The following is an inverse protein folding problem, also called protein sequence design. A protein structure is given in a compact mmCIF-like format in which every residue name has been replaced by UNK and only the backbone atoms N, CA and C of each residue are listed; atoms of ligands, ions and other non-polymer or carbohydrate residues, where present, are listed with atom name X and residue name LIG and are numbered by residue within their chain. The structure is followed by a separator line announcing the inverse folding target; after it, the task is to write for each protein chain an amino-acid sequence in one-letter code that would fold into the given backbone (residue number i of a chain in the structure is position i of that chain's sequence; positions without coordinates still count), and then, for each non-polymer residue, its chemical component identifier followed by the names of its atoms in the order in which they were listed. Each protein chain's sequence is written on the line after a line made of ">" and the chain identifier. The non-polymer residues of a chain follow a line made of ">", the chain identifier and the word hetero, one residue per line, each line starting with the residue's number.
data_IF_693545113620
#
_entry.id   IF_693545113620
#
_cell.length_a   1.000
_cell.length_b   1.000
_cell.length_c   1.000
_cell.angle_alpha   90.00
_cell.angle_beta   90.00
_cell.angle_gamma   90.00
#
_symmetry.space_group_name_H-M   'P 1'
#
loop_
_entity.id
_entity.type
_entity.pdbx_description
1 polymer ?
#
# COMPACT_ATOMS: atom_id res chain seq x y z
N UNK A 1 -6.31 -11.56 -10.85
CA UNK A 1 -4.80 -11.74 -10.33
C UNK A 1 -5.49 -12.09 -8.96
N UNK A 2 -4.65 -13.24 -8.31
CA UNK A 2 -4.70 -13.85 -7.46
C UNK A 2 -3.21 -13.37 -6.21
N UNK A 3 -2.24 -12.12 -6.93
CA UNK A 3 -1.07 -12.20 -6.62
C UNK A 3 -1.26 -10.79 -5.88
N UNK A 4 -0.44 -10.02 -6.78
CA UNK A 4 -0.17 -8.70 -6.21
C UNK A 4 -0.87 -7.85 -6.23
N UNK A 5 -1.02 -6.40 -5.81
CA UNK A 5 -1.93 -5.55 -5.75
C UNK A 5 -2.38 -4.86 -6.89
N UNK A 6 -1.49 -5.18 -7.95
CA UNK A 6 -1.89 -4.85 -9.06
C UNK A 6 -2.93 -4.67 -9.76
N UNK A 7 -3.86 -5.55 -9.80
CA UNK A 7 -5.38 -5.82 -10.13
C UNK A 7 -5.77 -6.56 -11.83
N UNK A 8 -4.59 -7.14 -12.28
CA UNK A 8 -4.30 -7.87 -13.47
C UNK A 8 -5.49 -8.99 -13.39
N UNK A 9 -6.53 -8.31 -15.22
CA UNK A 9 -8.02 -8.77 -15.10
C UNK A 9 -7.12 -10.28 -15.74
N UNK A 10 -8.13 -10.91 -16.07
CA UNK A 10 -7.65 -12.30 -17.04
C UNK A 10 -8.76 -12.99 -17.47
N UNK A 11 -9.02 -13.58 -18.91
CA UNK A 11 -9.94 -14.74 -18.80
C UNK A 11 -9.66 -16.13 -18.32
N UNK A 12 -10.23 -16.75 -18.05
CA UNK A 12 -10.01 -17.84 -17.51
C UNK A 12 -10.70 -19.03 -18.56
N UNK A 13 -10.19 -19.96 -19.19
CA UNK A 13 -10.62 -20.47 -19.83
C UNK A 13 -10.48 -21.90 -18.91
N UNK A 14 -11.96 -22.82 -19.11
CA UNK A 14 -11.98 -24.15 -18.54
C UNK A 14 -12.40 -24.75 -19.52
N UNK A 15 -12.33 -26.53 -18.94
CA UNK A 15 -13.10 -27.21 -19.79
C UNK A 15 -13.70 -28.21 -18.11
N UNK A 16 -14.79 -27.80 -17.85
CA UNK A 16 -15.27 -28.50 -16.75
C UNK A 16 -14.11 -27.78 -15.20
N UNK A 17 -13.70 -28.62 -14.44
CA UNK A 17 -13.23 -27.97 -13.47
C UNK A 17 -11.86 -27.83 -13.61
N UNK A 18 -10.99 -28.09 -15.10
CA UNK A 18 -9.61 -28.04 -15.56
C UNK A 18 -9.25 -26.58 -16.32
N UNK A 19 -8.64 -25.86 -15.87
CA UNK A 19 -7.86 -24.57 -16.24
C UNK A 19 -6.97 -25.03 -17.75
N UNK A 20 -7.41 -24.40 -18.70
CA UNK A 20 -7.10 -24.68 -19.60
C UNK A 20 -5.55 -23.57 -20.32
N UNK A 21 -6.42 -22.48 -20.35
CA UNK A 21 -5.82 -21.26 -20.03
C UNK A 21 -5.88 -19.72 -19.33
N UNK A 22 -4.91 -19.02 -19.20
CA UNK A 22 -5.35 -17.83 -18.46
C UNK A 22 -4.32 -16.69 -19.50
N UNK A 23 -5.73 -15.86 -19.92
CA UNK A 23 -5.28 -14.63 -20.61
C UNK A 23 -5.56 -13.63 -20.19
N UNK A 24 -4.66 -12.46 -20.70
CA UNK A 24 -5.07 -11.12 -20.33
C UNK A 24 -6.08 -10.50 -20.76
N UNK A 25 -7.18 -9.86 -20.03
CA UNK A 25 -8.36 -9.36 -20.62
C UNK A 25 -7.75 -7.78 -21.35
N UNK A 26 -7.78 -7.66 -22.77
CA UNK A 26 -7.53 -6.53 -23.97
C UNK A 26 -7.95 -5.33 -23.12
N UNK A 27 -9.50 -5.26 -22.48
CA UNK A 27 -9.65 -3.93 -22.11
C UNK A 27 -9.86 -3.65 -20.35
N UNK A 28 -8.64 -4.37 -19.83
CA UNK A 28 -8.31 -4.32 -18.41
C UNK A 28 -7.91 -2.97 -17.85
N UNK A 29 -8.62 -2.24 -17.12
CA UNK A 29 -7.67 -0.75 -16.96
C UNK A 29 -6.10 -1.20 -16.04
N UNK A 30 -5.80 -2.18 -15.64
CA UNK A 30 -4.67 -2.03 -14.98
C UNK A 30 -3.29 -2.49 -15.58
N UNK A 31 -3.77 -3.51 -16.45
CA UNK A 31 -3.03 -4.59 -17.20
C UNK A 31 -3.06 -4.44 -18.48
N UNK A 32 -4.40 -3.99 -19.01
CA UNK A 32 -4.43 -4.20 -21.01
C UNK A 32 -3.88 -6.15 -21.10
N UNK A 33 -3.08 -6.10 -21.98
CA UNK A 33 -2.75 -6.77 -22.76
C UNK A 33 -0.96 -7.55 -21.62
N UNK A 34 -0.89 -6.83 -20.96
CA UNK A 34 0.58 -7.19 -20.18
C UNK A 34 0.25 -8.63 -18.95
N UNK A 35 1.18 -9.31 -18.43
CA UNK A 35 1.12 -9.64 -17.30
C UNK A 35 2.15 -10.12 -16.78
N UNK A 36 2.62 -11.36 -15.70
CA UNK A 36 3.73 -11.28 -15.39
C UNK A 36 3.57 -12.95 -15.42
N UNK A 37 4.96 -13.68 -15.19
CA UNK A 37 4.70 -15.26 -15.14
C UNK A 37 3.85 -15.79 -13.90
N UNK A 38 3.75 -15.22 -12.51
CA UNK A 38 2.56 -15.53 -11.47
C UNK A 38 1.01 -15.30 -12.04
N UNK A 39 1.07 -14.02 -12.95
CA UNK A 39 -0.52 -14.30 -13.02
C UNK A 39 -0.86 -15.21 -14.40
N UNK A 40 0.32 -14.89 -14.91
CA UNK A 40 -0.01 -16.20 -16.57
C UNK A 40 -0.06 -17.48 -16.28
N UNK A 41 0.61 -18.12 -15.46
CA UNK A 41 1.36 -19.40 -15.23
C UNK A 41 1.26 -20.13 -13.74
N UNK A 42 1.08 -19.38 -12.88
CA UNK A 42 0.84 -19.56 -11.01
C UNK A 42 -0.45 -19.84 -10.70
N UNK A 43 -0.96 -21.11 -11.47
CA UNK A 43 -2.47 -21.44 -10.72
C UNK A 43 -2.47 -22.62 -10.90
N UNK A 44 -1.33 -23.62 -10.95
CA UNK A 44 -1.54 -25.18 -10.51
C UNK A 44 -1.80 -25.48 -9.43
N UNK A 45 -1.52 -24.56 -8.45
CA UNK A 45 -1.98 -25.13 -6.97
C UNK A 45 -3.54 -24.96 -6.47
N UNK A 46 -4.41 -24.91 -8.09
CA UNK A 46 -5.47 -24.75 -7.79
C UNK A 46 -6.24 -26.82 -7.37
N UNK A 47 -5.40 -27.22 -8.39
CA UNK A 47 -5.16 -28.67 -8.73
C UNK A 47 -4.22 -29.60 -7.70
N UNK A 48 -3.70 -28.83 -6.95
CA UNK A 48 -2.79 -29.50 -6.15
C UNK A 48 -3.43 -30.41 -5.49
N UNK A 49 -2.58 -31.92 -5.04
CA UNK A 49 -3.11 -33.03 -4.45
C UNK A 49 -2.82 -32.77 -3.07
N UNK A 50 -2.03 -31.91 -2.78
CA UNK A 50 -1.62 -31.51 -1.09
C UNK A 50 -3.01 -30.25 -0.75
N UNK A 51 -3.69 -29.81 -1.73
CA UNK A 51 -4.77 -28.97 -1.32
C UNK A 51 -6.03 -29.45 0.06
N UNK A 52 -5.84 -28.82 0.93
CA UNK A 52 -7.03 -29.05 2.10
C UNK A 52 -8.28 -29.18 0.90
N UNK A 53 -8.92 -30.53 1.43
CA UNK A 53 -10.77 -30.76 0.61
C UNK A 53 -11.39 -30.91 1.66
N UNK A 54 -10.80 -31.32 3.20
CA UNK A 54 -11.91 -31.31 4.42
C UNK A 54 -11.18 -30.92 5.94
N UNK A 55 -12.28 -30.15 6.81
CA UNK A 55 -12.00 -29.44 7.95
C UNK A 55 -11.06 -30.71 8.43
N UNK A 56 -9.82 -30.03 9.37
CA UNK A 56 -9.02 -30.94 10.16
C UNK A 56 -9.02 -30.26 11.88
N UNK A 57 -9.64 -31.36 12.43
CA UNK A 57 -9.15 -31.09 14.39
C UNK A 57 -8.19 -31.93 14.66
N UNK A 58 -7.24 -31.01 15.60
CA UNK A 58 -6.24 -31.32 16.52
C UNK A 58 -6.87 -32.24 17.31
N UNK A 59 -6.34 -33.49 17.69
CA UNK A 59 -6.75 -34.94 18.61
C UNK A 59 -5.42 -35.38 19.21
N UNK A 60 -5.10 -34.86 20.24
CA UNK A 60 -4.28 -35.09 20.69
C UNK A 60 -2.93 -34.42 20.33
N UNK A 61 -1.59 -34.97 19.50
CA UNK A 61 -0.60 -34.28 18.89
C UNK A 61 -1.10 -34.39 17.36
N UNK A 62 -1.86 -34.47 16.48
CA UNK A 62 -2.40 -34.88 15.17
C UNK A 62 -3.26 -34.09 14.62
N UNK A 63 -3.61 -33.47 13.43
CA UNK A 63 -4.75 -33.24 13.00
C UNK A 63 -5.82 -34.40 12.26
N UNK A 64 -6.90 -34.68 12.72
CA UNK A 64 -7.44 -35.87 11.98
C UNK A 64 -8.79 -34.79 10.99
N UNK A 65 -9.25 -35.41 9.63
CA UNK A 65 -10.07 -35.25 9.23
C UNK A 65 -11.81 -35.64 9.91
N UNK A 66 -12.38 -34.31 9.56
CA UNK A 66 -13.39 -34.40 10.14
C UNK A 66 -14.65 -33.73 9.49
N UNK A 67 -15.97 -33.98 9.55
CA UNK A 67 -16.59 -33.19 8.64
C UNK A 67 -17.13 -32.12 9.52
N UNK A 68 -17.81 -31.20 8.48
CA UNK A 68 -18.03 -29.44 9.11
C UNK A 68 -19.10 -29.38 10.52
N UNK A 69 -19.70 -30.19 10.73
CA UNK A 69 -20.29 -29.91 11.78
C UNK A 69 -19.49 -30.41 12.61
N UNK A 70 -18.58 -31.35 12.91
CA UNK A 70 -17.68 -31.67 13.91
C UNK A 70 -16.90 -29.97 14.39
N UNK A 71 -16.31 -29.83 12.94
CA UNK A 71 -15.31 -28.78 13.39
C UNK A 71 -16.29 -27.55 13.32
N UNK A 72 -17.33 -27.08 13.20
CA UNK A 72 -17.74 -25.79 13.39
C UNK A 72 -18.52 -25.84 14.89
N UNK A 73 -19.05 -27.21 15.21
CA UNK A 73 -19.09 -27.62 17.03
C UNK A 73 -17.48 -27.04 17.58
N UNK A 74 -16.59 -27.65 17.78
CA UNK A 74 -15.30 -27.59 17.94
C UNK A 74 -15.08 -26.14 17.78
N UNK A 75 -15.20 -25.57 17.13
CA UNK A 75 -15.07 -23.60 16.90
C UNK A 75 -15.93 -23.21 17.82
N UNK A 76 -17.00 -23.23 17.78
CA UNK A 76 -18.30 -22.35 18.32
C UNK A 76 -18.33 -22.49 19.64
N UNK A 77 -18.25 -23.68 20.69
CA UNK A 77 -18.05 -24.50 21.74
C UNK A 77 -16.65 -23.53 22.54
N UNK A 78 -15.34 -23.56 21.99
CA UNK A 78 -14.46 -23.04 22.31
C UNK A 78 -14.10 -21.86 22.46
N UNK A 79 -14.94 -20.81 21.81
CA UNK A 79 -15.02 -19.74 21.44
C UNK A 79 -15.88 -19.20 22.18
N UNK A 80 -17.34 -19.42 22.42
CA UNK A 80 -18.23 -19.17 23.64
C UNK A 80 -17.43 -19.64 24.94
N UNK A 81 -16.95 -20.64 25.01
CA UNK A 81 -16.30 -20.69 26.56
C UNK A 81 -14.88 -20.15 26.84
N UNK A 82 -14.55 -19.42 26.04
CA UNK A 82 -13.19 -18.61 26.13
C UNK A 82 -13.95 -16.89 26.75
N UNK A 83 -14.85 -16.58 25.58
CA UNK A 83 -15.63 -15.34 26.08
C UNK A 83 -16.43 -15.64 27.12
N UNK A 84 -17.06 -16.28 27.38
CA UNK A 84 -17.70 -16.34 28.75
C UNK A 84 -16.41 -16.58 29.86
N UNK A 85 -15.44 -17.05 30.02
CA UNK A 85 -14.61 -17.21 31.20
C UNK A 85 -13.72 -16.26 31.01
N UNK A 86 -13.40 -15.17 29.93
CA UNK A 86 -12.20 -14.16 29.79
C UNK A 86 -12.89 -12.96 29.27
N UNK A 87 -13.59 -12.64 28.55
CA UNK A 87 -14.82 -11.75 27.64
C UNK A 87 -14.06 -11.57 26.77
N UNK A 88 -15.14 -10.96 25.71
CA UNK A 88 -14.85 -10.80 24.22
C UNK A 88 -13.35 -10.39 23.77
N UNK A 89 -13.05 -9.86 24.56
CA UNK A 89 -10.89 -9.03 23.84
C UNK A 89 -10.28 -10.35 24.15
N UNK A 90 -10.68 -11.49 24.56
CA UNK A 90 -9.54 -12.53 24.96
C UNK A 90 -9.60 -13.57 23.24
N UNK A 91 -10.83 -12.96 22.14
CA UNK A 91 -10.76 -13.49 20.86
C UNK A 91 -10.34 -12.45 20.04
N UNK A 92 -9.37 -12.92 18.74
CA UNK A 92 -8.90 -12.18 17.78
C UNK A 92 -9.04 -13.31 16.29
N UNK A 93 -9.16 -12.08 15.36
CA UNK A 93 -9.85 -12.35 14.03
C UNK A 93 -8.64 -11.80 13.10
N UNK A 94 -8.35 -12.70 12.28
CA UNK A 94 -7.30 -12.62 11.03
C UNK A 94 -7.89 -11.93 9.82
N UNK A 95 -8.49 -11.59 9.04
CA UNK A 95 -8.73 -11.25 7.49
C UNK A 95 -7.74 -11.60 6.95
N UNK A 96 -8.40 -12.42 5.66
CA UNK A 96 -7.10 -12.56 4.60
C UNK A 96 -7.05 -11.88 3.37
N UNK A 97 -6.22 -10.68 3.22
CA UNK A 97 -6.06 -10.17 1.73
C UNK A 97 -5.26 -10.99 0.87
N UNK A 98 -5.93 -11.77 0.44
CA UNK A 98 -5.67 -12.44 -0.69
C UNK A 98 -7.74 -13.51 -0.64
N UNK A 99 -8.33 -13.19 0.38
CA UNK A 99 -10.02 -13.38 0.16
C UNK A 99 -10.42 -12.29 -0.72
N UNK A 100 -11.34 -12.31 -0.51
CA UNK A 100 -12.76 -11.37 -1.45
C UNK A 100 -12.58 -10.11 0.04
N UNK A 101 -13.51 -9.28 -0.88
CA UNK A 101 -13.81 -8.06 0.07
C UNK A 101 -14.57 -8.15 0.94
N UNK A 102 -15.85 -9.21 0.31
CA UNK A 102 -17.20 -9.59 1.09
C UNK A 102 -16.98 -10.63 2.30
N UNK A 103 -15.65 -11.70 2.17
CA UNK A 103 -15.19 -12.13 3.05
C UNK A 103 -14.55 -11.33 4.50
N UNK A 104 -13.87 -10.84 3.64
CA UNK A 104 -12.63 -9.58 4.82
C UNK A 104 -13.94 -8.85 5.92
N UNK A 105 -15.15 -8.35 5.27
CA UNK A 105 -16.28 -8.02 5.65
C UNK A 105 -17.18 -8.61 6.65
N UNK A 106 -17.41 -10.33 6.29
CA UNK A 106 -17.84 -10.70 6.83
C UNK A 106 -16.98 -11.31 8.31
N UNK A 107 -15.70 -11.38 8.12
CA UNK A 107 -14.87 -12.22 9.12
C UNK A 107 -14.89 -10.56 10.11
N UNK A 108 -15.21 -9.33 9.63
CA UNK A 108 -15.05 -7.99 11.02
C UNK A 108 -16.84 -8.14 11.53
N UNK A 109 -17.31 -8.68 10.83
CA UNK A 109 -19.03 -8.62 11.24
C UNK A 109 -18.80 -9.50 12.37
N UNK A 110 -18.38 -10.61 12.07
CA UNK A 110 -18.26 -11.76 12.72
C UNK A 110 -17.46 -11.30 14.30
N UNK A 111 -16.55 -10.70 14.53
CA UNK A 111 -15.65 -10.49 15.43
C UNK A 111 -15.97 -9.17 16.10
N UNK A 112 -17.00 -8.17 15.86
CA UNK A 112 -17.57 -7.28 15.90
C UNK A 112 -18.89 -7.94 16.61
N UNK A 113 -19.75 -8.84 16.10
CA UNK A 113 -21.11 -9.18 16.75
C UNK A 113 -20.73 -10.10 17.92
N UNK A 114 -19.33 -10.86 18.12
CA UNK A 114 -18.85 -11.58 18.92
C UNK A 114 -18.38 -10.56 20.36
N UNK A 115 -18.52 -9.33 20.36
CA UNK A 115 -18.22 -8.03 20.96
C UNK A 115 -17.03 -7.57 21.08
N UNK A 116 -15.77 -7.75 19.82
CA UNK A 116 -14.72 -7.28 20.46
C UNK A 116 -14.54 -6.46 18.68
N UNK A 117 -12.85 -5.87 18.97
CA UNK A 117 -12.95 -5.08 17.92
C UNK A 117 -11.47 -5.72 17.52
N UNK A 118 -11.43 -6.66 18.13
CA UNK A 118 -9.89 -7.85 17.68
C UNK A 118 -9.90 -8.17 16.55
N UNK A 119 -10.61 -7.32 15.10
CA UNK A 119 -9.83 -7.93 13.85
C UNK A 119 -8.63 -6.96 13.09
N UNK A 120 -8.13 -7.77 12.41
CA UNK A 120 -6.85 -7.18 11.62
C UNK A 120 -6.54 -7.95 10.18
N UNK A 121 -5.56 -7.39 9.91
CA UNK A 121 -5.16 -8.45 8.56
C UNK A 121 -3.69 -8.49 8.31
N UNK A 122 -3.16 -8.41 6.95
CA UNK A 122 -1.68 -8.20 6.63
C UNK A 122 -1.14 -7.08 6.61
N UNK A 123 -1.74 -6.35 6.00
CA UNK A 123 -1.91 -4.44 5.66
C UNK A 123 -0.89 -4.25 6.93
N UNK A 124 -1.37 -4.57 8.20
CA UNK A 124 -0.52 -4.34 9.23
C UNK A 124 0.93 -3.85 9.27
N UNK A 125 2.10 -5.26 8.93
CA UNK A 125 2.97 -5.46 8.77
C UNK A 125 3.55 -4.23 7.16
N UNK A 126 2.81 -4.36 6.20
CA UNK A 126 2.75 -4.27 4.92
C UNK A 126 2.39 -2.80 4.59
N UNK A 127 1.34 -2.00 5.39
CA UNK A 127 0.95 -0.67 4.65
C UNK A 127 0.73 0.12 6.00
N UNK A 128 0.36 -0.54 6.54
CA UNK A 128 -0.29 1.01 7.98
C UNK A 128 0.62 1.79 7.80
N UNK A 129 1.72 2.20 7.76
CA UNK A 129 2.64 3.34 7.60
C UNK A 129 2.31 4.48 6.83
N UNK A 130 2.20 4.01 5.57
CA UNK A 130 1.91 4.69 4.58
C UNK A 130 0.40 5.32 4.80
N UNK A 131 -0.39 4.20 4.96
CA UNK A 131 -2.07 4.82 5.08
C UNK A 131 -2.07 5.81 6.26
N UNK A 132 -0.83 5.48 7.58
CA UNK A 132 -1.16 6.64 8.40
C UNK A 132 -0.50 8.04 7.88
N UNK A 133 0.49 7.66 7.34
CA UNK A 133 0.89 9.31 6.46
C UNK A 133 0.29 9.96 5.90
N UNK A 134 -0.30 9.27 4.73
CA UNK A 134 -1.52 9.78 3.68
C UNK A 134 -2.56 10.18 5.03
N UNK A 135 -2.98 9.70 5.73
CA UNK A 135 -4.37 10.00 6.42
C UNK A 135 -3.86 11.29 7.09
N UNK A 136 -2.41 11.19 7.33
CA UNK A 136 -2.41 13.03 8.19
C UNK A 136 -2.13 14.20 7.07
N UNK A 137 -1.75 13.72 6.20
CA UNK A 137 -1.85 15.07 5.03
C UNK A 137 -3.11 15.10 4.22
N UNK A 138 -3.48 14.06 3.17
CA UNK A 138 -4.22 14.44 2.40
C UNK A 138 -5.80 13.46 2.81
N UNK A 139 -5.97 12.73 3.61
CA UNK A 139 -7.09 12.70 4.43
C UNK A 139 -7.16 11.39 3.79
N UNK A 140 -6.72 10.52 2.84
CA UNK A 140 -7.12 9.41 1.91
C UNK A 140 -5.61 8.39 2.07
N UNK A 141 -5.86 7.20 2.35
CA UNK A 141 -5.12 6.09 2.80
C UNK A 141 -4.43 5.45 1.47
N UNK A 142 -4.99 5.35 0.49
CA UNK A 142 -4.76 4.94 -1.23
C UNK A 142 -3.83 5.45 -1.96
N UNK A 143 -3.75 5.02 -2.78
CA UNK A 143 -3.06 5.63 -4.29
C UNK A 143 -3.79 7.15 -4.53
N UNK A 144 -2.73 7.99 -5.19
CA UNK A 144 -3.29 9.32 -5.28
C UNK A 144 -4.73 8.92 -7.22
N UNK A 145 -3.87 8.24 -7.97
CA UNK A 145 -4.08 8.20 -9.02
C UNK A 145 -4.40 6.57 -9.46
N UNK A 146 -4.31 6.09 -10.86
CA UNK A 146 -4.14 5.09 -11.61
C UNK A 146 -2.85 4.52 -11.36
N UNK A 147 -2.82 3.46 -12.11
CA UNK A 147 -1.18 2.93 -12.89
C UNK A 147 -0.93 4.05 -14.34
N UNK A 148 -1.66 4.29 -14.65
CA UNK A 148 -1.69 5.12 -15.58
C UNK A 148 -0.77 6.79 -15.81
N UNK A 149 -1.07 7.46 -14.57
CA UNK A 149 -0.67 8.13 -13.93
C UNK A 149 0.98 8.63 -13.69
N UNK A 150 1.44 6.96 -13.26
CA UNK A 150 2.90 6.92 -13.14
C UNK A 150 3.40 6.38 -14.92
N UNK A 151 2.83 6.15 -15.71
CA UNK A 151 2.94 6.67 -16.90
C UNK A 151 3.05 8.27 -17.91
N UNK A 152 1.93 8.56 -17.44
CA UNK A 152 1.90 9.91 -17.68
C UNK A 152 3.05 10.80 -17.10
N UNK A 153 3.25 10.86 -16.06
CA UNK A 153 4.16 12.13 -15.48
C UNK A 153 5.15 11.67 -15.98
N UNK A 154 5.86 13.46 -16.00
CA UNK A 154 6.89 13.73 -16.52
C UNK A 154 8.32 13.14 -15.24
N UNK A 155 8.04 13.18 -14.08
CA UNK A 155 9.39 12.33 -13.44
C UNK A 155 8.67 11.47 -12.26
N UNK A 156 8.93 10.35 -12.29
CA UNK A 156 8.56 9.10 -11.26
C UNK A 156 9.74 8.82 -10.50
N UNK A 157 10.16 9.27 -9.68
CA UNK A 157 10.66 8.69 -8.34
C UNK A 157 9.94 7.87 -7.47
N UNK A 158 11.11 5.92 -7.92
CA UNK A 158 10.69 5.35 -6.70
C UNK A 158 11.44 4.98 -5.43
N UNK A 159 11.10 4.85 -4.07
CA UNK A 159 11.62 5.27 -2.77
C UNK A 159 11.28 3.48 -2.41
N UNK A 160 12.76 2.98 -1.43
CA UNK A 160 12.98 1.67 -1.39
C UNK A 160 11.83 0.77 -1.58
N UNK A 161 11.62 0.65 -3.34
CA UNK A 161 10.53 -0.57 -3.96
C UNK A 161 11.35 -1.09 -5.20
N UNK A 162 11.31 -2.53 -5.62
CA UNK A 162 11.96 -3.26 -6.49
C UNK A 162 10.30 -3.49 -7.58
N UNK A 163 9.67 -2.63 -7.49
CA UNK A 163 8.79 -2.23 -8.99
C UNK A 163 8.96 -3.51 -9.77
N UNK A 164 9.91 -3.58 -10.33
CA UNK A 164 10.36 -4.80 -11.63
C UNK A 164 9.82 -5.98 -11.45
N UNK A 165 10.16 -6.82 -9.99
CA UNK A 165 9.83 -7.86 -9.51
C UNK A 165 8.53 -7.97 -8.66
N UNK A 166 7.92 -6.67 -8.09
CA UNK A 166 7.28 -6.88 -6.61
C UNK A 166 5.64 -6.71 -7.79
N UNK A 167 5.63 -5.14 -8.74
CA UNK A 167 4.63 -4.72 -9.65
C UNK A 167 4.97 -5.04 -11.11
N UNK A 168 5.31 -5.69 -11.95
CA UNK A 168 5.63 -5.88 -12.82
C UNK A 168 5.12 -5.29 -13.64
N UNK A 169 3.51 -5.47 -14.17
CA UNK A 169 2.69 -4.59 -14.91
C UNK A 169 3.50 -2.89 -14.68
N UNK A 170 3.04 -2.35 -13.55
CA UNK A 170 3.00 -1.07 -13.24
C UNK A 170 4.77 -0.60 -13.57
N UNK A 171 5.84 -1.23 -13.17
CA UNK A 171 6.93 -1.23 -13.66
C UNK A 171 6.96 -1.10 -14.99
N UNK A 172 6.76 -1.91 -15.89
CA UNK A 172 6.45 -1.92 -17.87
C UNK A 172 5.55 -1.00 -18.30
N UNK A 173 4.61 -0.29 -17.01
CA UNK A 173 4.12 1.44 -17.58
C UNK A 173 5.13 2.12 -17.02
N UNK A 174 5.49 2.72 -16.28
CA UNK A 174 7.24 3.29 -15.87
C UNK A 174 8.12 3.10 -16.76
N UNK A 175 8.74 2.47 -17.28
CA UNK A 175 9.77 1.79 -18.32
C UNK A 175 9.13 2.70 -19.62
N UNK A 176 7.84 2.24 -20.05
CA UNK A 176 7.07 2.74 -20.90
C UNK A 176 7.48 4.56 -21.23
N UNK A 177 6.99 4.98 -20.21
CA UNK A 177 6.93 6.35 -20.44
C UNK A 177 7.84 7.24 -21.01
N UNK A 178 9.20 6.23 -19.64
CA UNK A 178 10.50 6.59 -19.61
C UNK A 178 10.99 6.73 -20.96
N UNK A 179 11.01 5.34 -21.72
CA UNK A 179 11.73 5.08 -22.90
C UNK A 179 10.55 5.62 -24.26
N UNK A 180 9.44 6.15 -24.40
CA UNK A 180 8.67 6.35 -24.99
C UNK A 180 8.41 7.59 -25.26
N UNK A 181 8.33 7.87 -23.89
CA UNK A 181 7.98 9.83 -23.74
C UNK A 181 9.11 10.51 -23.18
N UNK A 182 9.95 10.13 -22.45
CA UNK A 182 11.37 10.93 -21.84
C UNK A 182 10.97 11.53 -20.83
N UNK A 183 9.98 10.37 -20.11
CA UNK A 183 10.04 10.95 -18.38
C UNK A 183 11.10 10.87 -17.69
N UNK A 184 11.21 11.11 -16.61
CA UNK A 184 12.32 10.91 -15.81
C UNK A 184 12.13 9.76 -14.92
N UNK A 185 13.16 9.02 -14.86
CA UNK A 185 13.12 8.01 -13.59
C UNK A 185 14.31 7.96 -12.86
N UNK A 186 13.69 8.30 -11.23
CA UNK A 186 14.86 8.29 -10.18
C UNK A 186 14.36 7.06 -9.12
N UNK A 187 15.45 6.50 -8.85
CA UNK A 187 15.40 5.54 -8.11
C UNK A 187 16.14 6.03 -6.45
N UNK A 188 15.83 5.79 -5.10
CA UNK A 188 16.31 6.34 -4.07
C UNK A 188 16.06 4.62 -3.43
N UNK A 189 16.67 3.54 -3.27
CA UNK A 189 16.78 2.45 -3.03
C UNK A 189 18.55 2.00 -2.48
N UNK A 190 18.46 1.20 -1.43
CA UNK A 190 19.95 0.66 -1.26
C UNK A 190 20.08 -0.78 -1.79
N UNK A 191 19.68 -0.78 -2.59
CA UNK A 191 20.17 -2.33 -3.76
C UNK A 191 19.90 -1.33 -5.34
N UNK A 192 20.69 -1.62 -6.10
CA UNK A 192 21.12 -0.97 -7.38
C UNK A 192 20.17 -2.63 -7.96
N UNK A 193 18.43 -2.70 -8.36
CA UNK A 193 17.87 -3.10 -8.81
C UNK A 193 17.12 -3.13 -10.24
N UNK A 194 16.66 -3.87 -11.20
CA UNK A 194 16.50 -3.31 -12.16
C UNK A 194 16.14 -1.96 -13.13
N UNK A 195 14.99 -1.70 -11.86
CA UNK A 195 14.67 -0.05 -11.91
C UNK A 195 15.35 0.79 -12.00
N UNK A 196 16.63 0.89 -11.25
CA UNK A 196 17.42 1.45 -10.94
C UNK A 196 18.63 1.08 -11.89
N UNK A 197 18.86 0.70 -12.59
CA UNK A 197 19.62 -0.05 -14.12
C UNK A 197 19.39 0.66 -15.08
N UNK A 198 18.53 0.89 -14.73
CA UNK A 198 17.65 1.87 -16.23
C UNK A 198 16.99 3.46 -16.02
N UNK A 199 17.42 3.48 -14.33
CA UNK A 199 16.91 5.03 -13.99
C UNK A 199 18.03 6.06 -14.93
N UNK A 200 17.57 7.13 -14.74
CA UNK A 200 18.40 8.83 -15.11
C UNK A 200 19.14 8.48 -13.59
N UNK A 201 19.23 8.77 -12.64
CA UNK A 201 19.75 8.89 -11.43
C UNK A 201 19.24 7.68 -10.47
N UNK A 202 20.40 7.16 -9.79
CA UNK A 202 20.40 6.36 -8.75
C UNK A 202 20.95 6.67 -7.64
N UNK A 203 20.50 6.70 -6.03
CA UNK A 203 20.48 7.80 -5.22
C UNK A 203 20.59 6.35 -4.09
N UNK A 204 21.80 6.02 -3.38
CA UNK A 204 22.06 5.07 -2.35
C UNK A 204 22.26 5.68 -1.06
N UNK A 205 20.91 6.08 -0.37
CA UNK A 205 21.26 6.26 1.16
C UNK A 205 21.10 5.41 2.10
N UNK A 206 22.26 5.43 3.58
CA UNK A 206 22.10 4.65 4.29
C UNK A 206 20.39 4.14 4.59
N UNK A 207 19.94 2.84 5.49
CA UNK A 207 19.02 1.95 5.54
C UNK A 207 18.71 3.23 6.27
N UNK A 208 17.28 3.32 6.18
CA UNK A 208 16.32 4.25 7.61
C UNK A 208 16.33 5.69 7.52
N UNK A 209 16.82 6.45 6.33
CA UNK A 209 17.63 7.83 6.58
C UNK A 209 16.46 8.28 5.35
N UNK A 210 15.34 8.13 4.98
CA UNK A 210 14.93 8.50 3.74
C UNK A 210 13.94 9.61 4.35
N UNK A 211 13.54 10.16 5.59
CA UNK A 211 13.41 11.39 6.09
C UNK A 211 13.91 12.53 5.77
N UNK A 212 15.16 11.76 5.98
CA UNK A 212 16.23 12.84 6.40
C UNK A 212 16.54 14.03 5.23
N UNK A 213 16.75 13.03 3.68
CA UNK A 213 16.85 13.83 2.08
C UNK A 213 15.31 14.21 1.67
N UNK A 214 13.91 13.08 2.08
CA UNK A 214 13.04 13.72 1.91
C UNK A 214 12.44 15.62 2.65
N UNK A 215 13.11 15.48 3.83
CA UNK A 215 12.74 16.50 4.10
C UNK A 215 13.63 17.92 3.70
N UNK A 216 14.79 17.64 3.97
CA UNK A 216 15.95 18.48 3.07
C UNK A 216 15.67 19.07 1.48
N UNK A 217 15.56 18.34 0.89
CA UNK A 217 15.02 18.55 -0.27
C UNK A 217 13.91 19.72 -0.31
N UNK A 218 12.93 18.99 0.53
CA UNK A 218 11.69 19.74 0.62
C UNK A 218 12.06 21.58 1.47
N UNK A 219 12.82 21.54 2.81
CA UNK A 219 13.15 22.76 2.97
C UNK A 219 14.14 23.33 1.35
N UNK A 220 14.93 23.05 0.79
CA UNK A 220 16.02 23.67 -0.30
C UNK A 220 14.52 23.80 -1.25
N UNK A 221 13.46 23.40 -1.68
CA UNK A 221 12.80 23.70 -2.27
C UNK A 221 12.00 25.55 -2.03
N UNK A 222 11.80 25.17 -0.80
CA UNK A 222 11.04 26.67 0.21
C UNK A 222 12.38 27.00 0.08
N UNK A 223 13.26 27.82 0.65
CA UNK A 223 14.49 28.51 0.56
C UNK A 223 14.62 29.18 -0.42
N UNK A 224 14.25 28.48 -1.92
CA UNK A 224 14.35 28.81 -2.93
C UNK A 224 13.71 29.47 -3.47
N UNK A 225 12.45 29.36 -3.10
CA UNK A 225 11.26 30.59 -3.47
C UNK A 225 10.60 29.67 -4.55
N UNK A 226 10.76 27.71 -4.70
CA UNK A 226 10.81 27.22 -5.85
C UNK A 226 9.29 26.31 -5.59
N UNK A 227 8.36 26.47 -4.76
CA UNK A 227 7.51 26.24 -4.15
C UNK A 227 6.32 26.59 -5.09
N UNK A 228 4.82 25.40 -4.98
CA UNK A 228 3.96 26.24 -5.84
C UNK A 228 3.09 26.44 -4.61
N UNK A 229 3.42 28.17 -4.32
CA UNK A 229 2.72 28.95 -3.60
C UNK A 229 1.13 28.75 -4.30
N UNK A 230 0.55 29.26 -5.43
CA UNK A 230 -0.89 28.82 -5.45
C UNK A 230 -1.30 27.73 -5.15
N UNK A 231 -0.54 26.90 -5.12
CA UNK A 231 -1.53 25.42 -4.35
C UNK A 231 -1.19 25.44 -3.05
N UNK A 232 -0.34 26.49 -2.58
CA UNK A 232 -0.05 25.80 -0.77
C UNK A 232 -1.16 26.74 -0.45
N UNK A 233 -1.43 28.21 -0.94
CA UNK A 233 -2.61 29.42 -0.54
C UNK A 233 -4.14 28.59 -0.25
N UNK A 234 -3.96 27.90 -1.50
CA UNK A 234 -5.50 27.28 -2.15
C UNK A 234 -5.83 26.33 -1.06
N UNK A 235 -5.21 25.28 -0.95
CA UNK A 235 -5.17 23.87 -0.71
C UNK A 235 -4.19 23.23 0.65
N UNK A 236 -3.29 23.90 1.28
CA UNK A 236 -2.36 23.54 2.69
C UNK A 236 -2.78 24.29 3.30
N UNK A 237 -3.24 23.65 4.83
CA UNK A 237 -3.21 24.46 5.63
C UNK A 237 -1.75 24.14 6.64
N UNK A 238 -1.23 24.87 7.80
CA UNK A 238 -0.26 25.04 8.46
C UNK A 238 1.02 24.60 7.62
N UNK A 239 1.39 25.41 6.52
CA UNK A 239 2.10 25.46 5.88
C UNK A 239 4.12 25.85 7.07
N UNK A 240 3.66 27.41 7.42
CA UNK A 240 4.71 28.06 8.55
C UNK A 240 4.73 27.02 9.62
N UNK A 241 3.91 26.45 10.19
CA UNK A 241 4.41 25.64 11.07
C UNK A 241 5.38 23.99 10.86
N UNK A 242 5.00 24.04 9.79
CA UNK A 242 5.68 22.40 8.91
C UNK A 242 7.32 23.59 8.52
N UNK A 243 7.04 24.54 7.70
CA UNK A 243 8.25 24.72 7.21
C UNK A 243 9.69 25.18 8.32
N UNK A 244 8.69 25.56 9.95
CA UNK A 244 9.69 25.78 11.00
C UNK A 244 9.92 24.45 11.40
N UNK A 245 9.40 23.35 11.11
CA UNK A 245 9.74 22.37 11.52
C UNK A 245 10.80 21.34 11.16
N UNK A 246 11.16 22.36 9.78
CA UNK A 246 12.45 21.68 8.33
C UNK A 246 13.67 22.60 8.74
N UNK A 247 13.69 23.58 9.74
CA UNK A 247 14.75 24.57 10.69
C UNK A 247 15.73 23.63 10.72
N UNK A 248 16.21 22.04 11.20
CA UNK A 248 17.23 20.67 11.15
C UNK A 248 17.62 19.90 9.84
N UNK A 249 16.92 20.35 8.92
CA UNK A 249 17.09 19.32 7.72
C UNK A 249 17.90 20.01 6.75
N UNK A 250 18.73 20.41 7.04
CA UNK A 250 19.62 20.83 5.87
C UNK A 250 20.33 19.94 5.13
N UNK A 251 21.09 20.60 3.93
CA UNK A 251 21.12 19.57 3.00
C UNK A 251 22.89 19.40 3.46
N UNK A 252 23.48 19.73 4.11
CA UNK A 252 24.87 19.26 5.33
C UNK A 252 24.44 17.88 6.05
N UNK A 253 23.59 18.53 6.33
CA UNK A 253 22.49 17.32 7.55
C UNK A 253 22.18 16.15 6.96
N UNK A 254 21.60 16.23 5.70
CA UNK A 254 21.41 14.94 4.90
C UNK A 254 22.22 13.96 3.65
N UNK A 255 22.93 14.96 4.02
CA UNK A 255 24.66 14.27 2.98
C UNK A 255 25.21 13.45 4.54
N UNK A 256 25.47 14.19 5.40
CA UNK A 256 26.10 13.55 6.61
C UNK A 256 25.12 12.36 7.24
N UNK A 257 23.62 12.44 6.90
CA UNK A 257 23.15 11.29 7.81
C UNK A 257 22.49 10.22 6.90
N UNK A 258 22.58 10.80 5.60
CA UNK A 258 22.07 9.56 4.59
C UNK A 258 22.98 9.07 3.34
N UNK A 259 24.28 9.67 3.36
CA UNK A 259 25.28 10.04 2.35
C UNK A 259 25.20 9.92 0.92
N UNK A 260 23.98 10.69 0.79
CA UNK A 260 23.47 11.01 -0.74
C UNK A 260 24.54 12.52 -1.14
N UNK A 261 25.66 12.63 -1.53
CA UNK A 261 25.78 14.08 -1.81
C UNK A 261 25.24 15.22 -1.97
N UNK A 262 25.94 16.23 -1.69
CA UNK A 262 24.07 17.50 -1.15
C UNK A 262 24.32 17.94 -2.80
N UNK A 263 25.03 18.00 -4.04
CA UNK A 263 24.92 18.59 -5.07
C UNK A 263 23.55 17.37 -5.80
N UNK A 264 23.86 16.16 -5.24
CA UNK A 264 23.11 15.04 -5.78
C UNK A 264 21.40 15.42 -5.31
N UNK A 265 20.95 16.03 -4.14
CA UNK A 265 20.01 16.61 -3.32
C UNK A 265 19.31 17.37 -4.52
N UNK A 266 20.54 18.87 -4.42
CA UNK A 266 20.16 19.54 -5.38
C UNK A 266 19.48 19.54 -6.60
N UNK A 267 20.04 18.46 -7.32
CA UNK A 267 19.77 18.67 -8.96
C UNK A 267 18.72 17.67 -8.61
N UNK A 268 18.08 16.56 -7.77
CA UNK A 268 16.99 16.33 -7.79
C UNK A 268 16.01 16.97 -7.48
N UNK A 269 16.34 18.11 -6.25
CA UNK A 269 15.29 19.45 -5.99
C UNK A 269 15.09 20.22 -7.37
N UNK A 270 15.66 20.12 -8.20
CA UNK A 270 15.52 21.12 -9.54
C UNK A 270 14.63 20.27 -10.72
N UNK A 271 14.93 18.77 -10.73
CA UNK A 271 14.40 17.98 -11.59
C UNK A 271 13.10 18.07 -11.31
N UNK A 272 12.64 17.56 -9.90
CA UNK A 272 11.79 17.59 -9.52
C UNK A 272 10.48 18.96 -9.92
N UNK A 273 11.02 20.06 -9.64
CA UNK A 273 9.85 21.35 -10.08
C UNK A 273 10.02 21.58 -10.96
N UNK A 274 11.11 21.50 -12.13
CA UNK A 274 10.60 21.47 -13.54
C UNK A 274 10.19 20.29 -14.57
N UNK A 275 9.56 19.36 -13.76
CA UNK A 275 8.95 18.69 -14.07
C UNK A 275 7.37 18.70 -14.27
N UNK A 276 7.30 18.54 -15.78
CA UNK A 276 5.89 18.34 -15.67
C UNK A 276 4.86 17.30 -15.15
N UNK A 277 4.71 16.97 -13.66
CA UNK A 277 3.93 16.23 -13.16
C UNK A 277 4.90 15.38 -12.25
N UNK A 278 4.96 14.89 -10.73
CA UNK A 278 5.63 14.32 -10.03
C UNK A 278 4.98 13.13 -9.71
N UNK A 279 5.32 11.99 -9.99
CA UNK A 279 4.61 10.92 -8.93
C UNK A 279 5.69 10.25 -7.91
N UNK A 280 5.54 10.18 -6.89
CA UNK A 280 6.36 8.74 -5.74
C UNK A 280 5.71 7.68 -5.82
N UNK A 281 6.39 6.74 -6.01
CA UNK A 281 6.18 5.35 -5.71
C UNK A 281 6.76 4.84 -4.38
N UNK A 282 6.31 4.37 -3.45
CA UNK A 282 7.39 3.54 -2.65
C UNK A 282 6.45 2.04 -1.99
N UNK A 283 7.48 1.05 -1.32
CA UNK A 283 7.21 0.52 -0.76
C UNK A 283 7.48 -0.19 0.37
N UNK A 284 8.00 -1.34 0.91
CA UNK A 284 8.49 -1.89 2.01
C UNK A 284 10.11 -1.36 2.97
N UNK A 285 10.24 -0.54 1.86
CA UNK A 285 12.07 -0.36 1.77
C UNK A 285 11.71 1.13 2.76
N UNK A 286 10.22 2.11 2.77
CA UNK A 286 9.97 2.69 3.92
C UNK A 286 9.02 2.72 5.10
N UNK A 287 7.75 1.45 4.16
CA UNK A 287 6.82 1.16 5.45
C UNK A 287 7.40 0.45 6.78
N UNK A 288 8.43 -0.55 6.20
CA UNK A 288 8.68 -1.51 7.37
C UNK A 288 9.98 -1.25 8.34
N UNK A 289 10.10 0.42 8.44
CA UNK A 289 11.10 1.12 9.32
C UNK A 289 10.36 1.64 10.60
N UNK A 290 11.03 1.88 11.52
CA UNK A 290 10.76 2.37 12.54
C UNK A 290 9.94 3.52 12.30
N UNK A 291 9.98 4.23 11.33
CA UNK A 291 9.92 5.82 11.15
C UNK A 291 8.93 5.61 10.02
N UNK A 292 8.34 4.49 9.43
CA UNK A 292 7.72 4.59 8.08
C UNK A 292 6.24 5.32 8.02
N UNK A 293 5.70 5.92 8.99
CA UNK A 293 4.61 6.57 8.75
C UNK A 293 5.33 8.07 8.56
N UNK A 294 6.34 8.13 9.43
CA UNK A 294 6.56 9.50 9.28
C UNK A 294 7.19 10.24 7.96
N UNK A 295 7.68 9.02 7.53
CA UNK A 295 8.78 9.27 6.08
C UNK A 295 7.49 8.94 4.87
N UNK A 296 6.26 7.97 5.34
CA UNK A 296 5.12 8.09 4.27
C UNK A 296 4.49 9.76 4.26
N UNK A 297 4.84 10.59 5.45
CA UNK A 297 4.16 12.13 5.86
C UNK A 297 5.04 13.14 4.93
N UNK A 298 6.43 12.55 4.92
CA UNK A 298 7.22 13.74 4.33
C UNK A 298 7.79 13.49 2.49
N UNK A 299 7.34 12.21 2.17
CA UNK A 299 6.74 12.04 0.63
C UNK A 299 5.51 12.99 0.67
N UNK A 300 4.70 12.35 0.85
CA UNK A 300 3.08 13.46 0.62
C UNK A 300 3.45 14.94 0.99
N UNK A 301 4.53 15.44 2.09
CA UNK A 301 4.55 16.59 2.29
C UNK A 301 5.19 17.63 0.85
N UNK A 302 6.14 16.46 0.58
CA UNK A 302 7.30 16.85 -0.73
C UNK A 302 6.33 17.26 -1.81
N UNK A 303 5.47 16.62 -1.99
CA UNK A 303 4.53 16.68 -2.91
C UNK A 303 3.74 17.54 -3.14
N UNK A 304 3.20 17.95 -1.61
CA UNK A 304 2.23 19.11 -1.15
C UNK A 304 2.55 20.11 -1.46
N UNK A 305 4.23 20.51 -1.28
CA UNK A 305 5.04 21.93 -1.61
C UNK A 305 5.28 21.87 -3.10
N UNK A 306 5.12 21.02 -3.99
CA UNK A 306 5.36 21.01 -5.19
C UNK A 306 4.22 21.30 -6.32
N UNK A 307 2.92 20.60 -5.52
CA UNK A 307 1.81 21.19 -6.42
C UNK A 307 1.09 20.04 -7.26
N UNK A 308 1.86 18.91 -6.33
CA UNK A 308 1.99 17.30 -7.52
C UNK A 308 0.87 16.39 -6.83
N UNK A 309 -0.33 16.60 -6.51
CA UNK A 309 -1.93 16.40 -6.57
C UNK A 309 -2.83 16.96 -6.94
N UNK A 310 -3.85 16.56 -7.41
CA UNK A 310 -5.03 17.04 -7.98
C UNK A 310 -5.13 16.78 -9.53
N UNK A 311 -3.97 16.44 -10.17
CA UNK A 311 -4.40 16.34 -11.40
C UNK A 311 -3.69 15.01 -12.10
N UNK A 312 -3.65 14.75 -13.07
CA UNK A 312 -3.36 13.77 -13.65
C UNK A 312 -1.21 13.53 -13.97
N UNK A 313 -0.60 12.37 -13.66
CA UNK A 313 0.50 12.24 -13.82
C UNK A 313 1.49 12.89 -12.53
N UNK A 314 0.10 12.79 -11.66
CA UNK A 314 0.98 13.38 -10.21
C UNK A 314 0.64 12.44 -9.06
N UNK A 315 1.61 12.58 -7.24
CA UNK A 315 0.57 11.90 -6.60
C UNK A 315 1.89 11.11 -5.76
N UNK A 316 1.18 10.39 -4.54
CA UNK A 316 1.64 9.22 -3.55
C UNK A 316 0.99 7.92 -4.50
N UNK A 317 2.03 7.22 -4.64
CA UNK A 317 1.50 5.87 -4.63
C UNK A 317 2.19 4.97 -3.71
N UNK A 318 2.02 4.55 -2.97
CA UNK A 318 2.18 3.42 -1.47
C UNK A 318 1.85 2.25 -2.01
N UNK A 319 2.73 1.56 -3.17
CA UNK A 319 2.39 0.33 -4.09
C UNK A 319 2.29 -1.23 -3.00
N UNK A 320 0.73 -1.17 -3.20
CA UNK A 320 -0.06 -2.08 -2.62
C UNK A 320 0.98 -3.77 -2.81
N UNK A 321 0.74 -3.84 -1.39
CA UNK A 321 1.34 -5.79 -1.74
C UNK A 321 0.60 -6.83 -2.48
N UNK A 322 -0.45 -7.40 -1.37
CA UNK A 322 -1.69 -8.55 -1.74
C UNK A 322 -2.59 -8.00 -2.44
N UNK A 323 -3.01 -8.72 -3.28
CA UNK A 323 -4.30 -8.25 -4.21
C UNK A 323 -5.53 -7.64 -3.53
N UNK A 324 -5.84 -7.91 -2.40
CA UNK A 324 -6.94 -7.58 -1.86
C UNK A 324 -6.55 -7.01 -0.42
N UNK A 325 -5.69 -6.14 -0.43
CA UNK A 325 -4.76 -5.71 1.06
C UNK A 325 -5.51 -4.19 0.96
N UNK A 326 -5.77 -3.68 0.01
CA UNK A 326 -6.94 -2.30 -0.17
C UNK A 326 -8.55 -2.60 0.43
N UNK A 327 -8.63 -3.28 -0.33
CA UNK A 327 -9.87 -4.20 -0.15
C UNK A 327 -10.25 -4.71 1.36
N UNK A 328 -9.60 -5.34 2.07
CA UNK A 328 -9.58 -5.63 3.51
C UNK A 328 -9.70 -4.47 4.51
N UNK A 329 -8.46 -3.14 4.03
CA UNK A 329 -8.80 -2.38 4.91
C UNK A 329 -10.28 -1.61 4.84
N UNK A 330 -10.68 -1.80 3.27
CA UNK A 330 -12.03 -1.03 2.86
C UNK A 330 -13.36 -1.75 3.95
N UNK A 331 -13.14 -2.83 3.53
CA UNK A 331 -13.59 -3.74 4.28
C UNK A 331 -13.93 -3.51 5.80
N UNK A 332 -13.10 -3.09 6.31
CA UNK A 332 -13.09 -3.14 8.12
C UNK A 332 -12.69 -3.88 8.98
N UNK A 333 -11.45 -4.68 8.22
CA UNK A 333 -11.06 -5.25 8.39
C UNK A 333 -9.67 -5.06 9.56
N UNK A 334 -9.64 -3.93 10.21
CA UNK A 334 -8.85 -2.94 11.01
C UNK A 334 -9.35 -3.12 11.94
N UNK A 335 -8.93 -2.72 13.63
CA UNK A 335 -9.05 -2.76 14.77
C UNK A 335 -9.58 -1.77 15.16
N UNK A 336 -9.37 -0.47 14.72
CA UNK A 336 -9.93 0.69 14.68
C UNK A 336 -11.01 1.41 13.95
N UNK A 337 -11.38 0.94 12.95
CA UNK A 337 -11.74 1.28 11.56
C UNK A 337 -12.87 0.10 11.41
N UNK A 338 -14.20 0.94 11.42
CA UNK A 338 -15.18 0.02 10.03
C UNK A 338 -15.43 0.46 8.83
N UNK A 339 -16.16 -0.29 7.93
CA UNK A 339 -15.94 -0.55 6.56
C UNK A 339 -15.77 0.96 5.92
N UNK A 340 -15.43 1.16 5.08
CA UNK A 340 -15.44 2.95 4.70
C UNK A 340 -14.60 3.83 5.89
N UNK A 341 -13.43 3.40 6.32
CA UNK A 341 -12.23 3.91 7.38
C UNK A 341 -13.12 4.53 8.11
N UNK A 342 -14.15 4.22 8.90
CA UNK A 342 -14.86 5.12 10.01
C UNK A 342 -14.42 4.77 11.03
N UNK A 343 -14.08 5.77 12.07
CA UNK A 343 -14.02 5.85 13.71
C UNK A 343 -14.61 4.68 14.67
N UNK A 344 -14.24 3.49 15.06
CA UNK A 344 -14.61 2.78 15.92
C UNK A 344 -15.21 3.42 17.24
N UNK A 345 -14.69 4.55 17.19
CA UNK A 345 -14.53 5.81 18.17
C UNK A 345 -16.07 6.62 18.41
N UNK A 346 -16.54 6.70 17.01
CA UNK A 346 -17.73 7.46 16.54
C UNK A 346 -19.02 6.92 17.05
N UNK A 347 -19.72 7.89 18.11
CA UNK A 347 -20.62 7.07 18.69
C UNK A 347 -22.04 7.26 17.78
N UNK A 348 -21.97 7.79 16.53
CA UNK A 348 -23.03 8.50 15.45
C UNK A 348 -22.93 6.92 14.61
N UNK A 349 -21.14 6.89 14.13
CA UNK A 349 -21.05 5.79 12.96
C UNK A 349 -21.51 4.36 14.07
N UNK A 350 -20.95 3.79 14.95
CA UNK A 350 -21.54 3.13 15.97
C UNK A 350 -23.13 2.48 15.88
N UNK A 351 -23.86 3.61 16.68
CA UNK A 351 -25.36 3.25 16.23
C UNK A 351 -25.03 3.04 14.84
N UNK A 352 -25.30 3.56 14.15
CA UNK A 352 -25.66 3.32 12.27
C UNK A 352 -25.43 1.68 12.21
N UNK A 353 -24.14 0.96 12.71
CA UNK A 353 -24.18 -0.66 12.48
C UNK A 353 -24.30 -1.05 13.17
N UNK A 354 -25.09 -0.85 14.44
CA UNK A 354 -25.79 -1.43 15.76
C UNK A 354 -27.53 -1.90 14.71
N UNK A 355 -27.54 -0.44 14.32
CA UNK A 355 -28.80 -0.83 13.86
C UNK A 355 -29.05 -1.73 12.21
N UNK A 356 -28.05 -1.33 11.84
CA UNK A 356 -27.80 -2.43 10.64
C UNK A 356 -27.53 -3.90 11.03
N UNK A 357 -27.18 -4.13 11.95
CA UNK A 357 -26.75 -5.12 11.81
C UNK A 357 -27.46 -6.07 13.14
N UNK A 358 -28.53 -5.03 13.67
CA UNK A 358 -29.10 -5.84 14.80
C UNK A 358 -28.92 -6.00 15.93
N UNK A 359 -28.35 -5.39 16.75
CA UNK A 359 -26.85 -5.60 18.16
C UNK A 359 -27.96 -4.26 18.92
#
# INVERSE_FOLDING_TARGET
>A
CTYCGVGCSFDVWTKDREILKVQPQHDSPANRISSCVKGKFGWDFVNSEERLTKPLVRKGDEFVEVEWEEALNVISENFLRIKEAKGSDALSFIASSKGTIEESYLMQKLARQMGTNNVDNCSRYCQAPATKGLFRTVGHGGDSGSADDLMKAGMVVLVGTNTAEAHTVIASKIKRGHKLFGNKLHVVDIRRHEMAECADKFYQPKPGTDLAWLAAVTKYIIDNDRHDKAFIDEWVDHFDEYYKSLAPFTLEFAEETTGIPKDDLIHFAHEMVDSNGVCIAWAMGVTQQDIGSDTSTAISNLLLVTGNYRREGTGAYPLRGHNNVQGCSDGGSMPDKFPGYQDVTDDEVRAKFEKAWGM
#
